data_IF_998085418067
#
_entry.id   IF_998085418067
#
_cell.length_a   1.000
_cell.length_b   1.000
_cell.length_c   1.000
_cell.angle_alpha   90.00
_cell.angle_beta   90.00
_cell.angle_gamma   90.00
#
_symmetry.space_group_name_H-M   'P 1'
#
loop_
_entity.id
_entity.type
_entity.pdbx_description
1 polymer ?
#
# COMPACT_ATOMS: atom_id res chain seq x y z
N UNK A 1 5.42 12.22 -8.49
CA UNK A 1 3.85 12.71 -9.18
C UNK A 1 3.55 13.15 -10.12
N UNK A 2 4.20 14.68 -10.25
CA UNK A 2 3.82 14.89 -11.60
C UNK A 2 3.61 14.31 -12.75
N UNK A 3 4.73 13.53 -13.14
CA UNK A 3 4.27 12.96 -14.30
C UNK A 3 3.38 11.99 -14.25
N UNK A 4 3.21 11.23 -12.60
CA UNK A 4 2.04 10.47 -12.91
C UNK A 4 0.47 10.98 -13.18
N UNK A 5 0.27 12.24 -12.67
CA UNK A 5 -0.41 13.02 -12.34
C UNK A 5 -1.11 13.36 -14.39
N UNK A 6 -0.11 14.01 -15.03
CA UNK A 6 0.50 14.29 -16.35
C UNK A 6 -0.03 12.72 -16.88
N UNK A 7 0.10 11.83 -16.65
CA UNK A 7 -0.11 10.55 -17.07
C UNK A 7 -1.58 10.35 -17.19
N UNK A 8 -2.22 10.71 -16.10
CA UNK A 8 -3.94 10.44 -15.96
C UNK A 8 -4.43 11.31 -16.36
N UNK A 9 -3.66 12.67 -16.21
CA UNK A 9 -5.03 13.56 -17.25
C UNK A 9 -4.72 13.32 -18.90
N UNK A 10 -3.65 12.45 -18.93
CA UNK A 10 -3.26 12.15 -20.55
C UNK A 10 -4.22 11.19 -21.04
N UNK A 11 -4.65 10.22 -20.16
CA UNK A 11 -5.47 9.15 -20.04
C UNK A 11 -7.21 9.64 -20.04
N UNK A 12 -7.27 9.87 -19.32
CA UNK A 12 -8.88 10.45 -19.21
C UNK A 12 -8.64 11.15 -20.44
N UNK A 13 -8.10 12.37 -20.89
CA UNK A 13 -8.32 13.25 -22.13
C UNK A 13 -8.25 12.42 -23.17
N UNK A 14 -7.71 11.58 -23.38
CA UNK A 14 -7.75 10.29 -24.93
C UNK A 14 -8.82 9.44 -24.50
N UNK A 15 -9.07 9.03 -23.24
CA UNK A 15 -11.02 7.91 -23.41
C UNK A 15 -11.68 9.21 -23.58
N UNK A 16 -11.92 10.23 -23.11
CA UNK A 16 -13.33 11.14 -23.11
C UNK A 16 -13.29 11.58 -24.62
N UNK A 17 -12.13 11.77 -25.12
CA UNK A 17 -12.20 12.17 -26.86
C UNK A 17 -13.02 11.12 -27.28
N UNK A 18 -12.17 9.73 -27.11
CA UNK A 18 -12.90 8.68 -28.26
C UNK A 18 -14.30 8.20 -28.05
N UNK A 19 -14.76 8.25 -27.23
CA UNK A 19 -16.51 8.38 -26.86
C UNK A 19 -17.11 9.05 -27.56
N UNK A 20 -16.84 10.31 -28.04
CA UNK A 20 -17.77 10.61 -28.78
C UNK A 20 -18.15 11.73 -27.77
N UNK A 21 -18.51 12.19 -26.69
CA UNK A 21 -18.81 12.54 -25.60
C UNK A 21 -18.41 14.19 -26.49
N UNK A 22 -19.59 14.56 -26.48
CA UNK A 22 -19.25 16.66 -26.51
C UNK A 22 -19.48 16.97 -24.88
N UNK A 23 -19.42 18.17 -25.11
CA UNK A 23 -19.01 18.80 -23.51
C UNK A 23 -19.57 18.66 -22.81
N UNK A 24 -20.99 18.81 -22.92
CA UNK A 24 -22.23 18.16 -21.55
C UNK A 24 -22.37 16.99 -20.75
N UNK A 25 -22.56 16.09 -21.72
CA UNK A 25 -23.28 14.78 -21.06
C UNK A 25 -22.21 13.96 -20.36
N UNK A 26 -20.79 13.60 -21.18
CA UNK A 26 -19.81 12.91 -20.16
C UNK A 26 -19.48 13.54 -18.69
N UNK A 27 -19.75 15.02 -18.47
CA UNK A 27 -19.47 16.09 -17.47
C UNK A 27 -20.38 14.98 -16.48
N UNK A 28 -21.81 14.71 -16.99
CA UNK A 28 -22.66 13.76 -15.50
C UNK A 28 -22.14 12.79 -14.84
N UNK A 29 -21.84 11.49 -15.86
CA UNK A 29 -20.95 9.96 -15.37
C UNK A 29 -19.73 10.69 -14.89
N UNK A 30 -19.01 11.20 -15.41
CA UNK A 30 -17.68 11.75 -15.08
C UNK A 30 -17.82 12.44 -13.60
N UNK A 31 -18.96 13.35 -13.46
CA UNK A 31 -18.79 14.06 -12.45
C UNK A 31 -19.97 13.70 -11.30
N UNK A 32 -20.66 12.21 -11.82
CA UNK A 32 -20.79 10.97 -10.38
C UNK A 32 -19.79 10.67 -10.18
N UNK A 33 -19.01 9.85 -10.99
CA UNK A 33 -18.15 9.30 -10.15
C UNK A 33 -16.65 9.80 -9.67
N UNK A 34 -16.46 11.01 -9.93
CA UNK A 34 -15.61 11.98 -9.36
C UNK A 34 -16.20 11.83 -7.41
N UNK A 35 -17.34 12.33 -7.77
CA UNK A 35 -18.31 12.43 -6.68
C UNK A 35 -17.87 10.96 -5.07
N UNK A 36 -18.22 9.67 -6.29
CA UNK A 36 -18.37 8.78 -5.32
C UNK A 36 -16.90 8.58 -4.84
N UNK A 37 -16.17 8.26 -6.19
CA UNK A 37 -14.59 8.40 -5.35
C UNK A 37 -14.30 9.31 -4.69
N UNK A 38 -14.48 10.69 -4.78
CA UNK A 38 -14.01 11.85 -3.53
C UNK A 38 -14.71 11.19 -1.88
N UNK A 39 -15.79 10.84 -2.07
CA UNK A 39 -16.60 10.31 -0.75
C UNK A 39 -15.96 9.20 -0.35
N UNK A 40 -15.71 8.12 -1.11
CA UNK A 40 -14.93 6.78 -0.75
C UNK A 40 -13.54 7.68 -0.51
N UNK A 41 -13.16 8.39 -0.95
CA UNK A 41 -11.34 8.80 -0.56
C UNK A 41 -11.19 9.73 0.76
N UNK A 42 -12.43 10.28 0.34
CA UNK A 42 -12.37 11.26 2.07
C UNK A 42 -12.74 10.16 3.06
N UNK A 43 -13.92 9.12 3.53
CA UNK A 43 -14.23 8.09 3.98
C UNK A 43 -12.86 7.33 3.93
N UNK A 44 -12.00 6.84 3.67
CA UNK A 44 -10.87 5.96 3.65
C UNK A 44 -9.66 7.09 4.22
N UNK A 45 -9.30 8.32 3.77
CA UNK A 45 -8.21 9.37 4.07
C UNK A 45 -8.69 9.96 6.07
N UNK A 46 -9.90 9.49 6.40
CA UNK A 46 -9.97 9.78 7.78
C UNK A 46 -10.67 8.67 8.78
N UNK A 47 -10.80 7.68 7.89
CA UNK A 47 -11.25 6.51 8.80
C UNK A 47 -10.68 5.09 8.58
N UNK A 48 -9.83 5.07 7.85
CA UNK A 48 -9.15 4.34 7.62
C UNK A 48 -8.14 2.97 8.96
N UNK A 49 -7.57 4.30 9.48
CA UNK A 49 -7.00 3.10 10.52
C UNK A 49 -8.20 2.62 11.34
N UNK A 50 -9.21 3.43 11.57
CA UNK A 50 -10.29 2.52 12.61
C UNK A 50 -11.07 1.33 12.13
N UNK A 51 -11.09 1.38 10.78
CA UNK A 51 -11.57 0.24 9.75
C UNK A 51 -10.26 -1.03 10.08
N UNK A 52 -9.70 -0.74 9.64
CA UNK A 52 -8.18 -1.46 9.58
C UNK A 52 -7.65 -2.62 10.85
N UNK A 53 -7.67 -1.49 12.13
CA UNK A 53 -7.64 -1.89 13.64
C UNK A 53 -9.17 -2.50 14.12
N UNK A 54 -10.17 -2.41 13.44
CA UNK A 54 -11.41 -2.77 14.03
C UNK A 54 -11.23 -4.29 13.53
N UNK A 55 -10.98 -4.57 11.75
CA UNK A 55 -11.33 -5.71 11.22
C UNK A 55 -10.23 -6.30 11.91
N UNK A 56 -9.04 -6.05 12.27
CA UNK A 56 -7.51 -6.65 13.02
C UNK A 56 -8.16 -6.96 14.27
N UNK A 57 -8.82 -7.07 15.09
CA UNK A 57 -8.95 -7.14 16.62
C UNK A 57 -8.35 -6.57 17.20
N UNK A 58 -7.38 -5.65 16.75
CA UNK A 58 -6.45 -5.22 17.49
C UNK A 58 -7.08 -4.41 18.95
N UNK A 59 -6.71 -4.74 19.98
CA UNK A 59 -6.72 -3.83 21.38
C UNK A 59 -5.92 -2.94 21.48
N UNK A 60 -6.45 -1.27 21.71
CA UNK A 60 -5.85 -0.44 22.70
C UNK A 60 -4.48 -1.09 23.87
N UNK A 61 -3.64 -0.73 23.93
CA UNK A 61 -2.72 -0.53 25.38
C UNK A 61 -2.41 -0.09 25.93
N UNK A 62 -2.42 0.80 27.37
CA UNK A 62 -1.71 0.99 27.88
C UNK A 62 -0.39 1.27 28.28
N UNK A 63 0.52 2.36 28.99
CA UNK A 63 1.99 1.78 29.44
C UNK A 63 1.93 0.93 30.56
N UNK A 64 0.74 0.78 31.21
CA UNK A 64 0.71 -0.33 32.23
C UNK A 64 0.35 -1.87 32.15
N UNK A 65 -0.27 -1.61 31.05
CA UNK A 65 -0.48 -3.50 30.25
C UNK A 65 1.04 -3.75 29.69
N UNK A 66 1.81 -3.12 29.05
CA UNK A 66 3.03 -3.60 28.73
C UNK A 66 3.74 -2.43 28.77
N UNK A 67 4.56 -2.43 29.80
CA UNK A 67 5.46 -1.11 29.90
C UNK A 67 7.06 -1.61 28.98
N UNK A 68 7.22 -2.45 28.56
CA UNK A 68 8.43 -2.73 28.01
C UNK A 68 8.21 -2.15 26.03
N UNK A 69 7.13 -2.61 25.30
CA UNK A 69 6.85 -2.07 24.38
C UNK A 69 6.31 -0.84 24.20
N UNK A 70 5.76 -0.48 25.50
CA UNK A 70 5.37 1.19 25.35
C UNK A 70 6.55 1.73 25.51
N UNK A 71 7.64 1.93 26.01
CA UNK A 71 8.56 2.56 26.68
C UNK A 71 9.31 2.40 25.00
N UNK A 72 9.05 0.99 24.42
CA UNK A 72 10.00 0.87 23.07
C UNK A 72 9.77 2.26 22.08
N UNK A 73 8.73 2.16 21.61
CA UNK A 73 7.66 2.41 20.89
C UNK A 73 7.98 4.29 21.15
N UNK A 74 7.98 4.68 22.43
CA UNK A 74 8.14 6.23 23.17
C UNK A 74 9.38 6.39 22.85
N UNK A 75 10.31 5.69 23.13
CA UNK A 75 11.72 6.20 22.92
C UNK A 75 12.20 6.55 21.35
N UNK A 76 11.95 5.26 20.17
CA UNK A 76 11.74 5.32 19.52
C UNK A 76 11.24 6.33 18.29
N UNK A 77 9.95 6.73 18.69
CA UNK A 77 9.24 7.65 18.31
C UNK A 77 10.02 9.11 18.35
N UNK A 78 10.30 9.35 20.25
CA UNK A 78 11.20 10.91 20.38
C UNK A 78 12.15 10.70 19.73
N UNK A 79 13.23 9.57 18.91
CA UNK A 79 14.46 9.73 18.42
C UNK A 79 14.15 9.86 17.24
N UNK A 80 12.89 9.70 16.79
CA UNK A 80 12.79 9.77 15.21
C UNK A 80 12.30 11.22 14.77
N UNK A 81 11.29 12.36 15.80
CA UNK A 81 11.27 13.21 15.83
C UNK A 81 9.55 13.60 15.71
N UNK A 82 8.81 12.43 16.13
CA UNK A 82 7.25 11.69 16.30
C UNK A 82 6.72 12.08 17.40
N UNK A 83 5.43 12.40 17.23
CA UNK A 83 4.84 12.16 18.31
C UNK A 83 4.64 10.46 18.50
N UNK A 84 4.23 9.82 20.30
CA UNK A 84 4.18 8.44 20.39
C UNK A 84 3.20 8.35 19.49
N UNK A 85 2.98 7.08 18.57
CA UNK A 85 2.32 6.82 18.01
C UNK A 85 0.80 5.76 19.23
N UNK A 86 -0.75 5.41 18.74
CA UNK A 86 -0.99 4.34 19.39
C UNK A 86 -0.96 3.10 19.80
N UNK A 87 -0.17 2.63 20.33
CA UNK A 87 -0.22 0.67 20.74
C UNK A 87 -1.52 -0.01 20.62
N UNK A 88 -1.87 -1.14 20.06
CA UNK A 88 -2.47 -2.11 19.60
C UNK A 88 -1.70 -3.27 19.67
N UNK A 89 -2.41 -4.41 20.24
CA UNK A 89 -2.01 -5.66 20.66
C UNK A 89 -3.03 -6.44 19.48
N UNK A 90 -2.87 -6.96 18.69
CA UNK A 90 -3.49 -8.15 18.22
C UNK A 90 -3.42 -9.44 18.60
N UNK A 91 -4.66 -10.00 19.04
CA UNK A 91 -4.60 -11.77 19.36
C UNK A 91 -3.91 -12.52 18.60
N UNK A 92 -3.23 -12.81 18.09
CA UNK A 92 -2.68 -14.06 16.93
C UNK A 92 -1.59 -14.38 17.35
N UNK A 93 -0.75 -16.16 17.36
CA UNK A 93 0.31 -16.46 17.61
C UNK A 93 0.99 -16.25 16.18
N UNK A 94 0.63 -16.09 14.96
CA UNK A 94 1.57 -15.51 13.80
C UNK A 94 2.10 -14.55 14.15
N UNK A 95 3.72 -14.20 14.20
CA UNK A 95 4.80 -12.77 14.47
C UNK A 95 4.44 -11.76 13.09
N UNK A 96 3.78 -10.95 13.23
CA UNK A 96 3.53 -9.90 13.00
C UNK A 96 3.27 -8.38 13.26
N UNK A 97 3.80 -7.22 12.41
CA UNK A 97 3.20 -6.14 12.97
C UNK A 97 2.67 -5.07 11.55
N UNK A 98 2.05 -3.79 12.55
CA UNK A 98 2.14 -3.00 10.82
C UNK A 98 1.48 -1.57 11.42
N UNK A 99 1.83 -0.60 11.02
CA UNK A 99 1.79 0.51 11.14
C UNK A 99 0.60 1.32 10.23
N UNK A 100 -0.67 1.98 10.63
CA UNK A 100 -1.57 2.93 9.87
C UNK A 100 -1.57 4.29 10.46
N UNK A 101 -2.82 4.92 9.95
CA UNK A 101 -3.36 6.48 10.27
C UNK A 101 -2.63 7.43 9.09
N UNK A 102 -3.36 8.47 8.85
CA UNK A 102 -2.90 9.32 8.02
C UNK A 102 -1.96 10.63 8.04
N UNK A 103 -1.58 10.92 9.42
CA UNK A 103 -0.26 11.67 9.73
C UNK A 103 -0.12 10.96 10.96
N UNK A 104 1.55 11.63 11.08
CA UNK A 104 2.25 11.14 12.62
C UNK A 104 1.73 11.42 13.45
N UNK A 105 0.52 12.28 14.26
CA UNK A 105 0.13 12.77 14.96
C UNK A 105 -1.46 11.75 15.32
N UNK A 106 -1.92 11.22 14.17
CA UNK A 106 -2.90 10.14 14.30
C UNK A 106 -2.67 8.99 13.44
N UNK A 107 -1.23 8.08 14.05
CA UNK A 107 -1.03 7.05 13.45
C UNK A 107 -0.83 5.88 14.61
N UNK A 108 -0.62 4.86 14.60
CA UNK A 108 -1.15 3.61 15.33
C UNK A 108 -0.33 2.73 15.06
N UNK A 109 0.25 1.71 15.72
CA UNK A 109 1.54 0.93 15.71
C UNK A 109 0.62 -0.36 16.07
N UNK A 110 0.18 -1.66 15.40
CA UNK A 110 -0.61 -3.35 16.04
C UNK A 110 0.85 -4.15 15.63
N UNK A 111 0.57 -4.70 17.03
CA UNK A 111 1.95 -6.00 17.32
C UNK A 111 0.83 -7.12 17.59
N UNK A 112 1.16 -8.25 16.55
CA UNK A 112 0.60 -9.55 17.28
C UNK A 112 1.08 -10.16 18.75
N UNK A 113 0.60 -10.58 19.38
CA UNK A 113 1.00 -11.74 20.52
C UNK A 113 2.54 -12.40 20.08
N UNK A 114 2.24 -12.94 19.16
CA UNK A 114 3.33 -13.94 17.94
C UNK A 114 4.57 -13.46 18.24
N UNK A 115 4.57 -11.79 17.94
CA UNK A 115 5.36 -11.38 17.57
C UNK A 115 6.31 -10.50 18.88
N UNK A 116 5.51 -10.11 19.44
CA UNK A 116 5.97 -9.68 21.23
C UNK A 116 6.62 -11.07 22.14
N UNK A 117 6.14 -12.10 21.68
CA UNK A 117 7.14 -13.47 22.17
C UNK A 117 8.05 -14.00 21.16
N UNK A 118 7.78 -14.25 20.17
CA UNK A 118 9.03 -14.80 19.28
C UNK A 118 10.15 -13.61 18.70
N UNK A 119 10.23 -12.39 19.26
CA UNK A 119 11.09 -11.16 18.83
C UNK A 119 11.90 -10.98 20.33
N UNK A 120 13.35 -10.91 20.29
CA UNK A 120 13.74 -10.60 20.85
C UNK A 120 14.07 -8.84 20.84
N UNK A 121 14.54 -8.32 22.06
CA UNK A 121 14.53 -7.32 22.32
C UNK A 121 15.10 -6.07 20.71
N UNK A 122 15.82 -6.41 20.37
CA UNK A 122 16.77 -5.70 19.10
C UNK A 122 16.03 -6.04 18.16
N UNK A 123 15.57 -7.15 17.66
CA UNK A 123 14.10 -7.72 16.77
C UNK A 123 13.49 -6.82 16.43
N UNK A 124 12.42 -6.84 17.68
CA UNK A 124 11.47 -6.18 18.06
C UNK A 124 11.53 -4.79 17.89
N UNK A 125 12.50 -3.75 17.84
CA UNK A 125 13.36 -2.52 18.39
C UNK A 125 13.54 -2.03 16.67
N UNK A 126 13.88 -3.28 15.95
CA UNK A 126 14.11 -3.25 14.19
C UNK A 126 13.03 -3.32 13.64
N UNK A 127 11.63 -3.91 13.44
CA UNK A 127 10.70 -3.99 13.49
C UNK A 127 9.80 -2.52 13.88
N UNK A 128 9.64 -1.89 15.26
CA UNK A 128 9.25 -0.77 15.36
C UNK A 128 9.65 0.20 15.01
N UNK A 129 11.23 0.19 14.42
CA UNK A 129 12.04 1.48 13.76
C UNK A 129 11.29 1.04 11.82
N UNK A 130 11.52 0.59 11.21
CA UNK A 130 10.50 0.04 9.93
C UNK A 130 9.46 0.71 10.12
N UNK A 131 7.92 0.42 11.55
CA UNK A 131 6.75 0.73 11.37
C UNK A 131 6.66 2.31 11.41
N UNK A 132 7.37 2.95 12.66
CA UNK A 132 7.38 4.10 12.39
C UNK A 132 8.30 5.03 11.24
N UNK A 133 9.45 4.53 10.40
CA UNK A 133 9.44 4.78 9.53
C UNK A 133 8.68 4.87 8.17
N UNK A 134 7.62 4.10 8.42
CA UNK A 134 6.27 4.73 7.22
C UNK A 134 5.35 5.63 7.89
N UNK A 135 5.38 5.74 8.89
CA UNK A 135 4.70 6.77 9.98
C UNK A 135 5.20 7.91 9.66
N UNK A 136 6.47 8.23 9.59
CA UNK A 136 7.61 9.44 9.38
C UNK A 136 7.74 10.07 8.14
N UNK A 137 7.83 8.82 7.27
CA UNK A 137 7.95 9.21 5.49
C UNK A 137 6.65 9.77 4.47
N UNK A 138 5.47 9.39 5.41
CA UNK A 138 4.28 9.66 5.29
C UNK A 138 3.81 8.56 4.33
N UNK A 139 4.06 7.57 4.25
CA UNK A 139 3.93 6.21 3.31
C UNK A 139 2.71 6.32 2.94
N UNK A 140 2.00 5.85 4.38
CA UNK A 140 0.21 5.76 4.12
C UNK A 140 -0.30 6.99 3.13
N UNK A 141 -0.14 8.21 3.24
CA UNK A 141 -0.47 9.25 2.52
C UNK A 141 -0.22 9.02 0.77
N UNK A 142 1.11 8.72 0.62
CA UNK A 142 1.91 8.58 -0.66
C UNK A 142 1.08 7.10 -1.61
N UNK A 143 0.99 6.30 -0.86
CA UNK A 143 0.14 5.02 -1.66
C UNK A 143 -1.23 5.17 -1.08
N UNK A 144 -1.92 6.14 -0.19
CA UNK A 144 -3.19 6.24 -0.70
C UNK A 144 -3.68 7.19 -1.84
N UNK A 145 -2.75 8.26 -2.44
CA UNK A 145 -2.48 8.98 -3.65
C UNK A 145 -2.22 8.27 -4.88
N UNK A 146 -1.35 7.33 -4.59
CA UNK A 146 -0.98 6.31 -5.56
C UNK A 146 -2.40 5.46 -6.40
N UNK A 147 -2.91 4.42 -5.01
CA UNK A 147 -4.10 3.84 -5.32
C UNK A 147 -4.94 4.41 -6.04
N UNK A 148 -5.20 5.68 -5.75
CA UNK A 148 -6.66 6.56 -6.15
C UNK A 148 -6.46 7.03 -7.58
N UNK A 149 -4.93 7.22 -8.54
CA UNK A 149 -4.87 7.87 -9.50
C UNK A 149 -4.71 5.95 -9.95
N UNK A 150 -3.94 4.82 -9.68
CA UNK A 150 -4.39 3.95 -10.35
C UNK A 150 -6.03 3.27 -10.57
N UNK A 151 -6.85 3.45 -9.32
CA UNK A 151 -8.19 2.99 -9.59
C UNK A 151 -8.97 4.07 -10.41
N UNK A 152 -8.53 5.65 -10.76
CA UNK A 152 -9.32 6.10 -11.34
C UNK A 152 -8.96 5.35 -12.98
N UNK A 153 -7.34 5.33 -13.22
CA UNK A 153 -7.25 4.98 -15.12
C UNK A 153 -8.00 3.53 -14.71
N UNK A 154 -7.63 2.54 -13.75
CA UNK A 154 -8.40 1.16 -14.07
C UNK A 154 -10.24 1.23 -14.55
N UNK A 155 -10.84 2.33 -13.74
CA UNK A 155 -12.18 2.86 -13.85
C UNK A 155 -12.82 3.36 -15.03
N UNK A 156 -11.85 4.40 -15.71
CA UNK A 156 -11.62 4.69 -16.74
C UNK A 156 -11.60 3.77 -18.19
N UNK A 157 -10.64 3.16 -17.81
CA UNK A 157 -10.47 1.40 -18.65
C UNK A 157 -11.44 0.89 -18.86
N UNK A 158 -11.98 0.56 -17.86
CA UNK A 158 -12.73 -0.52 -17.67
C UNK A 158 -13.99 -0.12 -18.47
N UNK A 159 -14.57 1.51 -17.70
CA UNK A 159 -16.04 2.13 -18.21
C UNK A 159 -15.67 2.33 -20.11
N UNK A 160 -14.67 3.25 -20.64
CA UNK A 160 -14.32 2.56 -21.62
C UNK A 160 -14.68 1.22 -22.29
N UNK A 161 -13.81 0.14 -22.10
CA UNK A 161 -14.17 -1.08 -22.63
C UNK A 161 -15.60 -1.13 -22.81
N UNK A 162 -16.25 -0.99 -21.50
CA UNK A 162 -18.13 -1.41 -21.67
C UNK A 162 -18.88 -0.66 -22.14
N UNK A 163 -18.57 0.68 -22.93
CA UNK A 163 -18.87 2.06 -23.34
C UNK A 163 -19.25 1.17 -25.02
N UNK A 164 -18.13 0.43 -25.34
CA UNK A 164 -17.75 -0.19 -26.68
C UNK A 164 -19.04 -1.13 -27.16
N UNK A 165 -19.18 -1.93 -25.39
CA UNK A 165 -20.29 -2.85 -26.43
C UNK A 165 -21.71 -2.51 -25.74
N UNK A 166 -22.02 -1.35 -25.01
CA UNK A 166 -23.58 -1.06 -24.97
C UNK A 166 -23.47 -0.09 -26.09
N UNK A 167 -22.53 1.07 -25.98
CA UNK A 167 -22.66 2.13 -27.37
C UNK A 167 -22.99 1.56 -28.89
N UNK A 168 -24.57 1.30 -28.84
CA UNK A 168 -24.65 0.85 -30.00
C UNK A 168 -23.75 2.13 -31.73
N UNK A 169 -23.49 0.98 -32.56
CA UNK A 169 -23.66 1.27 -33.94
C UNK A 169 -24.66 2.21 -34.54
N UNK A 170 -24.24 3.58 -34.37
CA UNK A 170 -24.45 4.35 -35.16
C UNK A 170 -23.62 5.09 -36.49
N UNK A 171 -23.40 4.45 -37.74
CA UNK A 171 -23.12 4.58 -38.69
C UNK A 171 -23.15 5.71 -39.12
N UNK A 172 -21.65 7.05 -38.78
CA UNK A 172 -21.86 8.04 -39.75
C UNK A 172 -20.08 7.99 -40.11
N UNK A 173 -19.51 7.13 -40.97
CA UNK A 173 -18.31 8.62 -42.00
C UNK A 173 -17.30 9.06 -41.01
N UNK A 174 -16.70 8.40 -40.58
CA UNK A 174 -15.01 9.29 -40.01
C UNK A 174 -14.44 8.52 -40.64
N UNK A 175 -13.14 8.56 -41.19
CA UNK A 175 -11.53 7.25 -41.36
C UNK A 175 -11.38 8.00 -40.33
N UNK A 176 -11.43 9.42 -39.97
CA UNK A 176 -10.50 9.81 -38.45
C UNK A 176 -10.79 9.21 -37.49
N UNK A 177 -11.98 8.37 -37.22
CA UNK A 177 -12.11 7.68 -36.04
C UNK A 177 -11.12 6.77 -35.60
N UNK A 178 -11.29 6.05 -36.64
CA UNK A 178 -11.25 4.61 -36.47
C UNK A 178 -9.21 4.34 -36.47
N UNK A 179 -8.74 5.14 -36.40
CA UNK A 179 -7.14 5.03 -36.44
C UNK A 179 -7.32 5.57 -34.27
N UNK A 180 -8.34 6.67 -34.00
CA UNK A 180 -8.47 7.44 -32.42
C UNK A 180 -8.81 5.84 -31.75
N UNK A 181 -10.04 5.71 -32.33
CA UNK A 181 -10.82 4.17 -31.37
C UNK A 181 -9.60 3.52 -31.06
N UNK A 182 -8.69 2.34 -32.56
CA UNK A 182 -7.77 1.95 -32.46
C UNK A 182 -6.74 1.93 -30.77
N UNK A 183 -6.38 3.49 -31.39
CA UNK A 183 -5.19 4.69 -30.53
C UNK A 183 -6.04 4.09 -28.63
N UNK A 184 -7.33 4.66 -28.37
CA UNK A 184 -8.19 4.47 -27.07
C UNK A 184 -8.24 2.78 -26.71
N UNK A 185 -8.35 1.95 -27.22
CA UNK A 185 -8.52 0.15 -26.97
C UNK A 185 -6.93 -0.14 -26.44
N UNK A 186 -5.91 0.39 -27.41
CA UNK A 186 -4.83 0.35 -26.69
C UNK A 186 -4.25 1.32 -25.46
N UNK A 187 -4.68 2.32 -25.12
CA UNK A 187 -4.78 2.94 -24.10
C UNK A 187 -5.05 2.03 -23.03
N UNK A 188 -6.59 2.01 -23.33
CA UNK A 188 -7.50 1.26 -22.55
C UNK A 188 -7.08 0.47 -21.61
N UNK A 189 -6.43 -0.86 -22.38
CA UNK A 189 -5.75 -2.41 -21.87
C UNK A 189 -4.89 -1.78 -21.50
N UNK A 190 -3.56 -1.13 -21.91
CA UNK A 190 -2.23 -0.78 -21.35
C UNK A 190 -1.75 -0.05 -19.90
N UNK A 191 -2.93 1.20 -20.07
CA UNK A 191 -2.84 2.41 -19.14
C UNK A 191 -3.24 1.91 -17.37
N UNK A 192 -3.85 0.90 -17.20
CA UNK A 192 -4.06 0.25 -16.18
C UNK A 192 -2.93 -0.59 -15.95
N UNK A 193 -2.68 -1.29 -17.19
CA UNK A 193 -1.12 -2.61 -16.65
C UNK A 193 -0.01 -1.24 -15.99
N UNK A 194 -0.20 -0.25 -17.07
CA UNK A 194 1.05 0.19 -16.66
C UNK A 194 1.14 1.48 -15.35
N UNK A 195 0.01 1.79 -15.09
CA UNK A 195 -0.46 2.70 -13.30
C UNK A 195 -0.14 1.61 -12.53
N UNK A 196 -0.41 -0.01 -12.62
CA UNK A 196 -0.42 -0.75 -11.27
C UNK A 196 1.62 -1.14 -11.13
N UNK A 197 1.79 -1.20 -12.28
CA UNK A 197 3.67 -1.31 -12.54
C UNK A 197 4.04 -0.33 -11.87
N UNK A 198 3.66 0.83 -12.34
CA UNK A 198 4.27 2.27 -11.35
C UNK A 198 4.07 1.73 -9.53
N UNK A 199 2.67 1.61 -9.13
CA UNK A 199 2.42 1.71 -7.93
C UNK A 199 3.34 0.76 -7.40
N UNK A 200 3.26 -0.89 -8.26
CA UNK A 200 4.36 -1.75 -7.38
C UNK A 200 5.92 -1.23 -7.17
N UNK A 201 6.27 -0.26 -8.15
CA UNK A 201 7.21 0.07 -7.90
C UNK A 201 7.67 0.72 -6.59
N UNK A 202 6.73 2.49 -6.78
CA UNK A 202 6.54 3.27 -5.82
C UNK A 202 6.86 2.15 -4.46
N UNK A 203 5.86 1.12 -4.34
CA UNK A 203 5.53 0.63 -2.87
C UNK A 203 6.73 -0.15 -2.83
N UNK A 204 7.61 -0.91 -3.58
CA UNK A 204 8.84 -1.29 -3.06
C UNK A 204 9.93 -0.14 -2.76
N UNK A 205 10.01 0.54 -3.44
CA UNK A 205 11.16 1.87 -3.43
C UNK A 205 10.81 2.19 -1.49
N UNK A 206 9.44 2.57 -1.16
CA UNK A 206 9.07 2.82 -0.17
C UNK A 206 9.31 1.89 0.96
N UNK A 207 9.28 0.20 1.00
CA UNK A 207 9.28 -0.47 1.83
C UNK A 207 11.46 -0.46 2.19
N UNK A 208 11.74 -0.39 0.70
CA UNK A 208 13.41 -0.27 1.10
C UNK A 208 13.85 1.09 2.02
N UNK A 209 13.28 2.21 1.44
CA UNK A 209 13.40 3.06 2.39
C UNK A 209 12.99 3.18 3.79
N UNK A 210 11.97 2.51 3.74
CA UNK A 210 11.71 2.34 5.49
C UNK A 210 12.67 1.45 6.15
N UNK A 211 13.26 0.51 5.83
CA UNK A 211 14.57 -0.49 6.14
C UNK A 211 15.36 0.26 6.38
N UNK A 212 15.65 1.72 5.55
CA UNK A 212 17.12 2.18 5.70
C UNK A 212 16.87 2.99 6.60
N UNK A 213 15.57 3.60 6.28
CA UNK A 213 15.53 4.56 8.10
C UNK A 213 15.33 4.14 9.24
N UNK A 214 14.37 3.00 9.57
CA UNK A 214 14.31 2.16 10.96
C UNK A 214 16.48 1.48 11.07
N UNK A 215 17.16 1.07 10.00
CA UNK A 215 18.62 1.36 10.63
C UNK A 215 18.92 2.40 10.83
N UNK A 216 18.67 3.45 10.24
CA UNK A 216 19.04 4.84 10.60
C UNK A 216 18.95 4.65 11.77
N UNK A 217 17.61 4.84 12.40
CA UNK A 217 16.75 4.99 13.46
C UNK A 217 17.67 4.42 14.56
N UNK A 218 17.62 2.86 14.63
CA UNK A 218 18.20 1.63 15.34
C UNK A 218 19.97 1.56 15.30
N UNK A 219 20.22 2.17 14.71
CA UNK A 219 21.93 1.73 14.06
C UNK A 219 22.06 0.88 14.52
N UNK A 220 21.29 -0.36 14.15
CA UNK A 220 21.55 -1.74 13.63
C UNK A 220 21.01 -2.79 12.85
N UNK A 221 21.53 -2.89 11.85
CA UNK A 221 20.36 -3.34 10.53
C UNK A 221 20.50 -5.61 10.70
N UNK A 222 20.83 -5.81 11.53
CA UNK A 222 20.62 -7.02 11.90
C UNK A 222 19.68 -7.42 12.70
N UNK A 223 18.90 -6.03 13.43
CA UNK A 223 17.85 -6.61 14.48
C UNK A 223 16.55 -6.71 13.59
N UNK A 224 16.87 -6.07 12.17
CA UNK A 224 15.64 -5.90 11.16
C UNK A 224 15.23 -6.88 10.55
N UNK A 225 16.98 -7.62 9.79
CA UNK A 225 17.39 -8.69 9.43
C UNK A 225 16.57 -9.71 9.60
N UNK A 226 16.90 -10.00 11.35
CA UNK A 226 16.85 -11.22 11.90
C UNK A 226 15.27 -11.57 11.90
N UNK A 227 14.76 -10.27 12.56
CA UNK A 227 13.47 -10.22 12.61
C UNK A 227 12.83 -10.54 11.43
N UNK A 228 13.08 -10.11 10.20
CA UNK A 228 12.33 -10.97 8.74
C UNK A 228 12.70 -11.99 8.59
N UNK A 229 13.74 -12.67 9.03
CA UNK A 229 14.30 -14.42 9.12
C UNK A 229 12.92 -14.96 9.60
N UNK A 230 12.99 -14.67 10.81
CA UNK A 230 11.74 -15.23 11.67
C UNK A 230 10.81 -15.18 11.52
N UNK A 231 10.14 -14.13 10.85
CA UNK A 231 8.59 -13.81 10.31
C UNK A 231 8.16 -13.97 8.84
N UNK A 232 9.34 -14.52 8.48
CA UNK A 232 9.34 -15.21 6.73
C UNK A 232 9.26 -16.81 7.26
N UNK A 233 10.14 -17.17 8.08
CA UNK A 233 10.11 -18.55 8.25
C UNK A 233 8.80 -19.17 8.99
N UNK A 234 8.32 -18.51 9.93
CA UNK A 234 7.02 -18.97 10.43
C UNK A 234 6.08 -19.42 9.41
N UNK A 235 5.48 -20.17 9.93
CA UNK A 235 4.20 -21.04 9.03
C UNK A 235 3.04 -20.92 9.81
N UNK A 236 2.24 -20.43 10.88
CA UNK A 236 1.35 -20.06 11.34
C UNK A 236 0.97 -19.20 10.28
N UNK A 237 -0.64 -19.58 10.20
CA UNK A 237 -1.49 -18.73 9.16
C UNK A 237 -1.45 -17.56 10.47
N UNK A 238 -1.64 -16.48 9.82
CA UNK A 238 -2.20 -15.16 10.50
C UNK A 238 -3.51 -15.11 10.33
N UNK A 239 -3.77 -15.56 11.28
CA UNK A 239 -5.85 -16.08 11.22
C UNK A 239 -6.61 -14.59 11.06
N UNK A 240 -6.17 -13.58 11.68
CA UNK A 240 -6.71 -12.43 11.71
C UNK A 240 -6.99 -11.69 10.07
N UNK A 241 -5.11 -11.86 9.38
CA UNK A 241 -5.17 -11.20 8.77
C UNK A 241 -6.12 -11.92 7.13
N UNK A 242 -6.97 -10.56 6.43
CA UNK A 242 -7.49 -11.37 5.10
C UNK A 242 -6.88 -10.12 4.29
N UNK A 243 -7.56 -10.44 2.88
CA UNK A 243 -7.06 -9.83 1.17
C UNK A 243 -7.02 -8.73 1.51
N UNK A 244 -7.94 -7.67 2.12
CA UNK A 244 -8.05 -6.45 2.39
C UNK A 244 -6.95 -5.64 3.07
N UNK A 245 -6.55 -6.86 4.24
CA UNK A 245 -5.23 -6.08 5.23
C UNK A 245 -4.27 -6.66 4.54
N UNK A 246 -3.73 -7.67 4.24
CA UNK A 246 -2.78 -8.52 4.17
C UNK A 246 -1.36 -7.26 3.76
N UNK A 247 -1.63 -6.23 2.79
CA UNK A 247 -0.87 -5.77 2.52
C UNK A 247 0.01 -4.52 3.33
N UNK A 248 -0.73 -4.51 4.93
CA UNK A 248 -0.31 -3.40 6.01
C UNK A 248 1.33 -4.04 6.37
N UNK A 249 0.64 -5.50 6.84
CA UNK A 249 1.44 -6.64 7.38
C UNK A 249 2.77 -6.11 6.69
N UNK A 250 4.06 -6.05 7.87
CA UNK A 250 5.90 -6.28 7.55
C UNK A 250 6.08 -7.14 6.42
N UNK A 251 5.37 -8.51 6.85
CA UNK A 251 5.62 -10.08 6.05
C UNK A 251 4.05 -10.11 5.36
N UNK A 252 3.68 -10.44 4.37
CA UNK A 252 2.91 -10.62 3.79
C UNK A 252 2.34 -12.37 4.51
N UNK A 253 0.55 -12.12 4.76
CA UNK A 253 0.43 -13.00 5.61
C UNK A 253 -0.32 -14.19 4.92
N UNK A 254 -0.56 -14.25 3.54
CA UNK A 254 -1.14 -15.02 2.74
C UNK A 254 -0.43 -15.34 2.00
N UNK A 255 0.71 -15.98 2.95
CA UNK A 255 1.76 -16.99 1.98
C UNK A 255 1.08 -18.49 1.38
N UNK A 256 1.33 -18.51 0.25
CA UNK A 256 0.89 -19.58 -0.44
C UNK A 256 -0.49 -19.56 -1.46
N UNK A 257 -0.97 -18.68 -1.07
CA UNK A 257 -2.48 -18.21 -2.05
C UNK A 257 -2.06 -17.31 -3.40
N UNK A 258 -0.84 -16.55 -3.61
CA UNK A 258 -0.67 -16.53 -4.63
C UNK A 258 -0.28 -17.52 -6.11
N UNK A 259 -0.89 -16.50 -7.26
CA UNK A 259 -1.33 -17.23 -8.20
C UNK A 259 -0.44 -18.25 -8.88
N UNK A 260 -0.56 -19.22 -9.07
CA UNK A 260 0.70 -20.51 -9.85
C UNK A 260 0.79 -19.40 -10.91
N UNK A 261 2.10 -18.66 -11.39
CA UNK A 261 3.24 -19.24 -12.71
C UNK A 261 3.92 -17.58 -12.33
N UNK A 262 4.26 -17.73 -13.29
CA UNK A 262 6.09 -16.61 -13.46
C UNK A 262 5.24 -15.54 -12.79
N UNK A 263 4.04 -14.98 -12.96
CA UNK A 263 3.80 -13.24 -12.92
C UNK A 263 3.63 -13.37 -11.20
N UNK A 264 3.79 -14.34 -10.11
CA UNK A 264 3.13 -14.26 -9.04
C UNK A 264 3.70 -13.35 -7.94
N UNK A 265 5.26 -12.83 -8.40
CA UNK A 265 5.89 -11.76 -7.90
C UNK A 265 5.68 -10.38 -8.80
N UNK A 266 5.06 -10.23 -9.36
CA UNK A 266 4.73 -8.66 -10.40
C UNK A 266 3.83 -8.30 -9.56
N UNK A 267 2.80 -8.73 -9.02
CA UNK A 267 2.02 -8.33 -8.00
C UNK A 267 2.29 -7.97 -7.08
N UNK A 268 3.21 -8.68 -6.13
CA UNK A 268 3.82 -8.45 -4.96
C UNK A 268 3.93 -6.96 -4.42
N UNK A 269 3.17 -6.10 -3.21
CA UNK A 269 3.49 -4.83 -3.04
C UNK A 269 4.23 -4.75 -2.00
N UNK A 270 5.18 -5.99 -1.55
CA UNK A 270 6.30 -5.72 -0.68
C UNK A 270 7.44 -6.63 -1.65
N UNK A 271 8.68 -6.08 -1.52
CA UNK A 271 9.99 -6.62 -2.36
C UNK A 271 9.76 -7.84 -1.67
N UNK A 272 10.87 -8.82 -2.39
CA UNK A 272 11.28 -10.35 -1.89
C UNK A 272 11.79 -9.73 -0.71
N UNK A 273 11.69 -11.14 0.20
CA UNK A 273 12.04 -10.98 1.64
C UNK A 273 13.61 -10.69 1.63
N UNK A 274 13.83 -11.78 0.82
CA UNK A 274 15.20 -12.04 0.43
C UNK A 274 16.21 -11.09 -0.01
N UNK A 275 16.01 -10.42 -1.22
CA UNK A 275 16.00 -8.54 -1.38
C UNK A 275 16.64 -7.61 -0.11
N UNK A 276 14.92 -7.69 0.58
CA UNK A 276 15.33 -6.98 2.01
C UNK A 276 16.32 -6.73 2.88
N UNK A 277 16.38 -8.55 3.16
CA UNK A 277 17.83 -9.04 4.11
C UNK A 277 18.99 -8.87 3.57
N UNK A 278 19.04 -9.26 2.24
CA UNK A 278 20.11 -8.68 1.23
C UNK A 278 20.67 -7.35 1.88
N UNK A 279 20.07 -6.37 1.55
CA UNK A 279 19.97 -4.93 1.38
C UNK A 279 20.48 -4.28 3.27
N UNK A 280 20.08 -5.07 4.59
CA UNK A 280 19.87 -4.97 5.02
C UNK A 280 21.43 -5.49 5.98
N UNK A 281 21.41 -6.57 5.83
CA UNK A 281 23.48 -7.13 5.65
C UNK A 281 24.31 -6.71 5.08
N UNK A 282 23.96 -6.10 4.02
CA UNK A 282 24.74 -4.95 3.50
C UNK A 282 25.80 -4.06 3.94
N UNK A 283 24.47 -3.26 4.40
CA UNK A 283 24.61 -1.85 5.26
C UNK A 283 25.54 -2.46 6.85
N UNK A 284 25.32 -3.65 7.25
CA UNK A 284 25.90 -4.06 8.58
C UNK A 284 27.53 -4.51 7.90
N UNK A 285 27.89 -4.77 6.77
CA UNK A 285 28.99 -4.56 6.04
C UNK A 285 28.89 -6.46 6.07
N UNK A 286 28.21 -7.07 6.16
CA UNK A 286 28.10 -8.57 6.29
C UNK A 286 27.95 -9.24 4.97
N UNK A 287 28.65 -9.24 3.95
CA UNK A 287 28.88 -9.71 2.57
C UNK A 287 28.50 -11.50 2.67
#
# INVERSE_FOLDING_TARGET
>A
MLFFSLFTVGVVYILARSLGFGEVGGLGVVGMALIVAGIMNFISYFWSDKIVLGISGAKPIKKSDNPQVYRMVENLGIAAGLPTPKIYIINDTAPNAFATGRDPKHAAIAFTSGILQKLNKQELEGVTAHELSHVGNRDTLVMTVVSVLVGTIALLADWFMRSLWFGGHDDRDNRGNTIFLIIAIVVAILAPIIATLIQLAVSRKRELLADASGVLLTRYPSGLANALVKISSDREPLEVANRGTAHLYIVNPLKGQQAIGWFAGLFNTHPPIEMRIKALREMEGKI
#
